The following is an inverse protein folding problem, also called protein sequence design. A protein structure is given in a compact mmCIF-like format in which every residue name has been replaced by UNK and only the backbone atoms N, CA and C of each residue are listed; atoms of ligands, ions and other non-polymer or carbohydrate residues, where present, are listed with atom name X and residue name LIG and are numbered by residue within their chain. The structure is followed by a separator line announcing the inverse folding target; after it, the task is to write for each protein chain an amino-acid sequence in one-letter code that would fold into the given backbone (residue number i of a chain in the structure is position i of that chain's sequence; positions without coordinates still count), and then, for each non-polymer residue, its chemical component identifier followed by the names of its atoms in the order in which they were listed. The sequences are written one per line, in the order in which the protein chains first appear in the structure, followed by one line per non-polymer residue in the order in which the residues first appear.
data_IF_645504501177
#
_entry.id   IF_645504501177
#
_cell.length_a   1.000
_cell.length_b   1.000
_cell.length_c   1.000
_cell.angle_alpha   90.00
_cell.angle_beta   90.00
_cell.angle_gamma   90.00
#
_symmetry.space_group_name_H-M   'P 1'
#
loop_
_entity.id
_entity.type
_entity.pdbx_description
1 polymer ?
#
# COMPACT_ATOMS: atom_id res chain seq x y z
N UNK A 1 -82.23 4.94 39.00
CA UNK A 1 -82.46 3.38 37.97
C UNK A 1 -81.45 2.21 38.88
N UNK A 2 -80.07 2.69 38.74
CA UNK A 2 -78.84 1.93 39.50
C UNK A 2 -79.25 1.27 40.79
N UNK A 3 -79.91 1.49 42.03
CA UNK A 3 -80.56 1.58 43.33
C UNK A 3 -81.58 0.08 42.68
N UNK A 4 -82.45 0.72 42.29
CA UNK A 4 -83.89 -0.81 41.95
C UNK A 4 -83.42 -1.82 41.80
N UNK A 5 -82.27 -1.87 40.77
CA UNK A 5 -81.88 -3.01 40.08
C UNK A 5 -81.07 -3.23 41.23
N UNK A 6 -80.09 -3.40 42.03
CA UNK A 6 -79.51 -3.96 42.90
C UNK A 6 -80.51 -4.57 44.01
N UNK A 7 -81.79 -3.82 44.28
CA UNK A 7 -82.41 -4.47 45.48
C UNK A 7 -83.40 -5.80 44.66
N UNK A 8 -83.83 -5.35 43.46
CA UNK A 8 -84.58 -6.33 42.64
C UNK A 8 -83.47 -7.79 42.61
N UNK A 9 -82.56 -7.53 42.19
CA UNK A 9 -81.46 -8.72 42.23
C UNK A 9 -81.39 -9.69 43.86
N UNK A 10 -81.18 -8.54 44.84
CA UNK A 10 -81.02 -9.22 45.78
C UNK A 10 -82.33 -9.95 46.47
N UNK A 11 -83.63 -9.02 46.24
CA UNK A 11 -84.68 -9.92 46.62
C UNK A 11 -84.90 -11.15 45.05
N UNK A 12 -84.59 -11.00 44.07
CA UNK A 12 -84.41 -12.31 43.04
C UNK A 12 -83.32 -13.59 43.85
N UNK A 13 -82.10 -13.11 44.39
CA UNK A 13 -81.43 -14.30 44.87
C UNK A 13 -81.98 -14.82 45.93
N UNK A 14 -82.96 -14.28 47.01
CA UNK A 14 -83.23 -14.61 48.16
C UNK A 14 -84.49 -15.37 47.20
N UNK A 15 -85.15 -15.17 46.71
CA UNK A 15 -86.65 -15.65 46.16
C UNK A 15 -86.29 -16.91 45.54
N UNK A 16 -85.00 -17.14 44.86
CA UNK A 16 -84.48 -18.30 44.49
C UNK A 16 -83.90 -19.38 45.14
N UNK A 17 -83.13 -19.16 45.81
CA UNK A 17 -82.97 -19.55 47.54
C UNK A 17 -83.22 -20.11 48.34
N UNK A 18 -84.48 -19.29 48.36
CA UNK A 18 -85.80 -19.75 49.34
C UNK A 18 -87.09 -20.81 48.58
N UNK A 19 -86.68 -21.81 47.16
CA UNK A 19 -87.31 -22.45 47.04
C UNK A 19 -86.79 -23.63 46.29
N UNK A 20 -85.43 -23.63 45.27
CA UNK A 20 -84.70 -24.39 44.97
C UNK A 20 -83.63 -25.46 45.74
N UNK A 21 -83.25 -25.29 46.90
CA UNK A 21 -82.79 -25.93 47.68
C UNK A 21 -83.40 -25.91 49.12
N UNK A 22 -83.26 -27.46 49.21
CA UNK A 22 -84.01 -27.62 51.15
C UNK A 22 -82.76 -26.85 52.23
N UNK A 23 -82.43 -25.65 51.75
CA UNK A 23 -81.73 -24.68 52.89
C UNK A 23 -82.73 -24.05 53.70
N UNK A 24 -82.81 -24.99 55.12
CA UNK A 24 -83.39 -24.22 56.39
C UNK A 24 -83.05 -23.26 56.96
N UNK A 25 -83.81 -22.66 57.18
CA UNK A 25 -83.50 -21.06 58.09
C UNK A 25 -82.63 -20.83 58.45
N UNK A 26 -82.05 -22.11 58.97
CA UNK A 26 -81.06 -22.38 59.71
C UNK A 26 -79.38 -22.57 59.57
N UNK A 27 -79.62 -22.25 58.24
CA UNK A 27 -78.56 -22.53 57.23
C UNK A 27 -77.80 -21.06 56.95
N UNK A 28 -78.69 -20.07 56.80
CA UNK A 28 -78.49 -18.98 56.27
C UNK A 28 -77.03 -18.25 57.28
N UNK A 29 -76.88 -18.32 58.72
CA UNK A 29 -75.74 -17.58 58.99
C UNK A 29 -73.78 -18.57 58.75
N UNK A 30 -74.05 -19.63 58.28
CA UNK A 30 -73.35 -20.44 57.64
C UNK A 30 -73.14 -20.01 56.37
N UNK A 31 -73.64 -19.28 54.85
CA UNK A 31 -73.16 -19.08 54.13
C UNK A 31 -72.89 -17.46 54.60
N UNK A 32 -73.25 -16.69 55.44
CA UNK A 32 -72.85 -15.49 55.92
C UNK A 32 -71.53 -15.44 55.91
N UNK A 33 -70.64 -16.51 56.94
CA UNK A 33 -69.40 -16.70 57.36
C UNK A 33 -69.34 -17.05 56.47
N UNK A 34 -69.04 -17.76 54.85
CA UNK A 34 -68.54 -17.98 53.83
C UNK A 34 -68.45 -17.30 52.82
N UNK A 35 -69.78 -16.23 52.71
CA UNK A 35 -69.25 -14.99 51.84
C UNK A 35 -68.07 -14.19 52.27
N UNK A 36 -68.69 -13.89 53.76
CA UNK A 36 -67.47 -12.87 54.71
C UNK A 36 -65.70 -13.11 54.41
N UNK A 37 -65.72 -14.72 54.63
CA UNK A 37 -64.51 -15.15 54.17
C UNK A 37 -63.56 -15.41 52.79
N UNK A 38 -64.71 -15.45 51.89
CA UNK A 38 -64.57 -15.68 50.38
C UNK A 38 -64.69 -13.97 50.47
N UNK A 39 -65.03 -12.67 50.78
CA UNK A 39 -64.47 -11.44 50.64
C UNK A 39 -63.53 -11.13 51.34
N UNK A 40 -62.51 -11.58 52.60
CA UNK A 40 -61.70 -11.15 52.79
C UNK A 40 -60.63 -11.87 51.86
N UNK A 41 -60.36 -12.63 51.62
CA UNK A 41 -59.65 -13.37 50.43
C UNK A 41 -59.45 -12.49 49.23
N UNK A 42 -60.49 -12.13 48.70
CA UNK A 42 -60.73 -11.58 47.32
C UNK A 42 -59.88 -10.27 47.42
N UNK A 43 -59.93 -9.54 49.06
CA UNK A 43 -59.46 -8.23 49.08
C UNK A 43 -57.67 -8.69 49.47
N UNK A 44 -57.25 -9.58 49.96
CA UNK A 44 -55.89 -9.61 50.35
C UNK A 44 -55.64 -10.43 48.86
N UNK A 45 -56.04 -10.86 48.26
CA UNK A 45 -55.59 -11.18 46.37
C UNK A 45 -55.40 -10.09 45.55
N UNK A 46 -56.00 -9.07 46.46
CA UNK A 46 -56.33 -7.60 45.43
C UNK A 46 -54.86 -7.10 45.63
N UNK A 47 -54.72 -6.81 46.94
CA UNK A 47 -53.91 -5.86 48.18
C UNK A 47 -52.25 -6.44 47.13
N UNK A 48 -52.40 -7.91 47.09
CA UNK A 48 -50.84 -8.77 46.31
C UNK A 48 -51.12 -8.40 45.32
N UNK A 49 -52.19 -8.44 44.21
CA UNK A 49 -52.19 -8.19 42.61
C UNK A 49 -51.89 -6.44 42.86
N UNK A 50 -51.91 -5.58 43.78
CA UNK A 50 -51.36 -3.98 43.70
C UNK A 50 -50.03 -3.82 43.98
N UNK A 51 -49.48 -4.85 45.04
CA UNK A 51 -48.29 -4.53 45.52
C UNK A 51 -47.49 -5.52 43.64
N UNK A 52 -47.73 -6.52 43.56
CA UNK A 52 -47.37 -7.07 42.22
C UNK A 52 -47.24 -5.98 41.27
N UNK A 53 -48.23 -5.22 40.30
CA UNK A 53 -48.39 -4.53 39.80
C UNK A 53 -47.26 -3.28 39.97
N UNK A 54 -47.24 -2.75 41.01
CA UNK A 54 -46.15 -1.73 41.44
C UNK A 54 -45.10 -2.50 41.22
N UNK A 55 -44.84 -3.74 41.42
CA UNK A 55 -43.11 -4.35 41.51
C UNK A 55 -43.09 -4.53 39.96
N UNK A 56 -43.77 -5.11 39.29
CA UNK A 56 -43.53 -5.25 37.85
C UNK A 56 -43.53 -3.74 37.12
N UNK A 57 -43.92 -2.65 37.87
CA UNK A 57 -43.74 -1.38 37.13
C UNK A 57 -42.47 -0.40 37.31
N UNK A 58 -42.01 -0.66 38.45
CA UNK A 58 -40.22 -0.32 39.11
C UNK A 58 -39.35 -1.45 38.92
N UNK A 59 -39.90 -3.20 38.44
CA UNK A 59 -38.89 -3.80 37.19
C UNK A 59 -38.50 -3.16 36.16
N UNK A 60 -39.64 -2.72 35.11
CA UNK A 60 -39.86 -1.66 33.96
C UNK A 60 -39.29 -1.04 33.62
N UNK A 61 -39.24 -0.11 34.45
CA UNK A 61 -38.09 1.56 34.84
C UNK A 61 -36.60 0.81 34.90
N UNK A 62 -36.42 -0.22 35.82
CA UNK A 62 -34.81 -0.35 36.17
C UNK A 62 -34.28 -1.32 34.34
N UNK A 63 -35.33 -2.35 34.05
CA UNK A 63 -34.87 -2.27 32.42
C UNK A 63 -34.72 -0.98 31.25
N UNK A 64 -35.32 -0.25 31.63
CA UNK A 64 -35.11 0.36 30.56
C UNK A 64 -34.29 1.30 30.96
N UNK A 65 -33.74 1.88 32.03
CA UNK A 65 -32.39 2.28 32.83
C UNK A 65 -30.91 1.68 32.19
N UNK A 66 -31.14 0.26 32.08
CA UNK A 66 -29.85 -0.48 32.01
C UNK A 66 -30.42 -1.01 29.95
N UNK A 67 -31.45 -0.96 29.85
CA UNK A 67 -31.18 -0.54 28.03
C UNK A 67 -30.09 0.75 27.32
N UNK A 68 -30.87 1.69 28.32
CA UNK A 68 -29.98 3.03 27.77
C UNK A 68 -28.56 2.91 28.15
N UNK A 69 -28.08 2.22 29.72
CA UNK A 69 -26.75 2.28 29.61
C UNK A 69 -26.57 1.11 28.78
N UNK A 70 -27.12 0.33 28.37
CA UNK A 70 -26.54 -0.56 27.42
C UNK A 70 -25.71 -0.25 25.79
N UNK A 71 -26.59 0.74 25.67
CA UNK A 71 -26.81 1.56 24.41
C UNK A 71 -25.64 2.53 24.58
N UNK A 72 -25.69 3.35 25.58
CA UNK A 72 -24.02 4.02 25.91
C UNK A 72 -23.02 3.52 25.75
N UNK A 73 -23.19 2.76 26.60
CA UNK A 73 -21.82 1.76 25.93
C UNK A 73 -21.39 1.05 24.87
N UNK A 74 -22.12 0.19 24.38
CA UNK A 74 -21.95 0.00 22.48
C UNK A 74 -21.31 1.50 22.01
N UNK A 75 -22.11 2.69 22.24
CA UNK A 75 -21.84 3.60 21.23
C UNK A 75 -19.56 3.91 21.84
N UNK A 76 -19.76 3.70 23.38
CA UNK A 76 -18.03 4.16 23.76
C UNK A 76 -17.47 3.01 23.41
N UNK A 77 -17.90 1.50 23.14
CA UNK A 77 -17.20 0.82 22.51
C UNK A 77 -16.92 0.94 21.13
N UNK A 78 -17.68 1.34 20.12
CA UNK A 78 -17.71 1.95 18.71
C UNK A 78 -16.69 2.90 18.60
N UNK A 79 -16.78 3.81 19.10
CA UNK A 79 -15.50 4.83 19.44
C UNK A 79 -14.29 4.39 20.01
N UNK A 80 -14.16 3.90 20.73
CA UNK A 80 -12.38 3.35 21.33
C UNK A 80 -12.13 2.42 19.97
N UNK A 81 -13.27 1.51 19.46
CA UNK A 81 -12.64 0.35 18.38
C UNK A 81 -12.16 1.43 17.40
N UNK A 82 -13.08 2.50 17.25
CA UNK A 82 -12.27 3.47 16.01
C UNK A 82 -11.31 4.09 16.30
N UNK A 83 -11.01 4.32 17.39
CA UNK A 83 -9.54 5.05 18.09
C UNK A 83 -8.28 4.34 17.42
N UNK A 84 -8.93 2.79 18.26
CA UNK A 84 -7.54 1.79 18.11
C UNK A 84 -7.88 1.57 17.13
N UNK A 85 -8.29 1.52 15.78
CA UNK A 85 -8.26 1.32 14.48
C UNK A 85 -6.85 2.47 13.75
N UNK A 86 -6.06 3.51 14.83
CA UNK A 86 -5.16 4.56 13.92
C UNK A 86 -3.65 3.95 15.18
N UNK A 87 -2.42 3.69 14.88
CA UNK A 87 -1.49 4.19 15.58
C UNK A 87 -0.28 4.37 15.33
N UNK A 88 0.47 5.55 15.39
CA UNK A 88 1.64 5.65 15.02
C UNK A 88 2.65 4.78 15.20
N UNK A 89 3.13 4.12 14.33
CA UNK A 89 4.06 3.03 15.02
C UNK A 89 5.55 3.84 15.03
N UNK A 90 5.99 4.47 14.53
CA UNK A 90 7.38 5.56 14.41
C UNK A 90 7.17 6.08 13.81
N UNK A 91 8.30 7.81 14.45
CA UNK A 91 8.04 8.90 13.57
C UNK A 91 9.86 9.13 13.84
N UNK A 92 10.24 9.68 12.23
CA UNK A 92 11.60 9.64 12.19
C UNK A 92 12.07 10.59 11.22
N UNK A 93 13.55 10.91 11.04
CA UNK A 93 13.83 12.26 10.45
C UNK A 93 15.00 12.10 9.90
N UNK A 94 15.58 12.27 8.43
CA UNK A 94 16.81 12.84 7.87
C UNK A 94 17.34 14.05 8.17
N UNK A 95 18.37 14.12 8.61
CA UNK A 95 19.80 13.30 8.43
C UNK A 95 19.96 12.70 9.85
N UNK A 96 20.41 11.03 9.94
CA UNK A 96 20.61 10.46 11.20
C UNK A 96 19.62 9.75 11.58
N UNK A 97 18.55 10.10 11.71
CA UNK A 97 17.25 9.37 12.21
C UNK A 97 16.81 8.09 11.18
N UNK A 98 17.39 7.52 10.71
CA UNK A 98 17.06 5.85 10.03
C UNK A 98 15.87 5.63 9.02
N UNK A 99 15.44 7.07 8.62
CA UNK A 99 14.31 6.99 7.54
C UNK A 99 14.41 5.35 6.45
N UNK A 100 16.03 5.57 5.87
CA UNK A 100 15.49 4.76 4.80
C UNK A 100 15.32 3.29 5.81
N UNK A 101 16.26 2.78 6.81
CA UNK A 101 15.79 1.69 7.31
C UNK A 101 14.73 1.36 7.85
N UNK A 102 13.85 2.29 8.08
CA UNK A 102 12.63 2.06 7.96
C UNK A 102 12.06 1.40 7.18
N UNK A 103 11.93 2.30 5.72
CA UNK A 103 11.39 1.65 4.83
C UNK A 103 11.65 0.29 4.18
N UNK A 104 13.05 -0.12 4.64
CA UNK A 104 13.51 -1.65 4.06
C UNK A 104 12.51 -2.55 5.68
N UNK A 105 12.92 -2.24 6.49
CA UNK A 105 11.66 -2.77 7.67
C UNK A 105 10.90 -2.93 7.50
N UNK A 106 9.81 -2.35 6.84
CA UNK A 106 8.55 -2.44 6.40
C UNK A 106 8.37 -3.58 4.82
N UNK A 107 8.93 -2.89 3.97
CA UNK A 107 9.30 -3.41 2.74
C UNK A 107 9.32 -5.10 2.88
N UNK A 108 10.64 -5.65 3.28
CA UNK A 108 10.68 -6.95 3.96
C UNK A 108 9.49 -7.90 4.38
N UNK A 109 8.30 -6.99 5.12
CA UNK A 109 7.48 -7.56 6.27
C UNK A 109 6.18 -7.68 5.44
N UNK A 110 6.21 -7.14 4.33
CA UNK A 110 5.01 -7.05 3.01
C UNK A 110 4.70 -8.53 3.10
N UNK A 111 3.13 -8.83 2.69
CA UNK A 111 2.64 -9.92 2.42
C UNK A 111 2.08 -9.71 1.24
N UNK A 112 1.31 -8.92 1.16
CA UNK A 112 -0.25 -9.35 0.08
C UNK A 112 0.40 -7.64 -1.44
N UNK A 113 0.71 -6.65 -0.65
CA UNK A 113 0.78 -5.58 -1.15
C UNK A 113 1.64 -4.24 -0.91
N UNK A 114 2.44 -4.21 -2.16
CA UNK A 114 3.22 -2.42 -1.56
C UNK A 114 2.87 -1.83 -2.67
N UNK A 115 2.28 -0.79 -2.44
CA UNK A 115 1.77 0.62 -3.84
C UNK A 115 2.79 1.82 -3.60
N UNK A 116 3.19 2.56 -4.26
CA UNK A 116 3.72 3.42 -4.27
C UNK A 116 3.87 4.81 -5.05
N UNK A 117 2.95 6.01 -4.21
CA UNK A 117 3.37 7.12 -5.22
C UNK A 117 4.37 7.63 -4.93
N UNK A 118 5.33 8.09 -5.61
CA UNK A 118 7.28 8.56 -5.46
C UNK A 118 6.74 9.79 -6.32
N UNK A 119 7.88 11.15 -5.80
CA UNK A 119 8.04 12.20 -6.20
C UNK A 119 9.48 11.81 -7.07
N UNK A 120 10.79 11.83 -5.73
CA UNK A 120 11.80 11.71 -6.45
C UNK A 120 12.42 9.88 -6.16
N UNK A 121 12.62 8.86 -6.80
CA UNK A 121 13.45 7.68 -6.44
C UNK A 121 14.93 7.65 -7.24
N UNK A 122 15.53 7.62 -6.74
CA UNK A 122 16.75 7.05 -6.82
C UNK A 122 17.99 6.12 -5.81
N UNK A 123 17.41 5.39 -4.73
CA UNK A 123 17.92 5.11 -3.23
C UNK A 123 17.85 3.17 -4.35
N UNK A 124 18.99 2.62 -5.13
CA UNK A 124 19.45 1.28 -5.30
C UNK A 124 18.50 0.37 -3.83
N UNK A 125 19.06 0.33 -2.29
CA UNK A 125 18.47 -0.38 -1.27
C UNK A 125 16.80 -0.33 -1.37
N UNK A 126 16.33 0.55 -1.24
CA UNK A 126 14.42 0.69 -1.84
C UNK A 126 14.29 -0.17 -2.63
N UNK A 127 14.85 0.09 -3.94
CA UNK A 127 15.01 -1.03 -5.72
C UNK A 127 15.30 -2.15 -4.77
N UNK A 128 16.09 -2.64 -4.43
CA UNK A 128 16.62 -4.22 -4.06
C UNK A 128 15.43 -4.54 -3.39
N UNK A 129 15.16 -3.39 -2.14
CA UNK A 129 13.98 -4.43 -1.48
C UNK A 129 13.12 -5.15 -1.79
N UNK A 130 11.99 -3.67 -2.72
CA UNK A 130 10.85 -4.01 -3.62
C UNK A 130 11.04 -5.31 -4.59
N UNK A 131 12.18 -5.18 -5.59
CA UNK A 131 12.38 -6.08 -6.05
C UNK A 131 12.26 -7.71 -5.39
N UNK A 132 12.97 -7.87 -3.69
CA UNK A 132 13.07 -9.09 -3.36
C UNK A 132 10.96 -9.16 -2.87
N UNK A 133 10.37 -8.25 -2.59
CA UNK A 133 9.33 -7.89 -2.21
C UNK A 133 8.70 -8.61 -3.44
N UNK A 134 8.64 -8.71 -4.61
CA UNK A 134 7.95 -9.09 -5.82
C UNK A 134 8.36 -10.46 -6.25
N UNK A 135 9.65 -10.86 -5.71
CA UNK A 135 9.54 -12.44 -6.11
C UNK A 135 9.76 -12.95 -4.81
N UNK A 136 8.81 -12.46 -3.93
CA UNK A 136 8.05 -13.45 -2.82
C UNK A 136 6.96 -13.24 -3.08
N UNK A 137 6.32 -12.78 -4.40
CA UNK A 137 4.87 -13.03 -4.48
C UNK A 137 3.87 -11.43 -4.08
N UNK A 138 4.77 -10.67 -3.68
CA UNK A 138 4.01 -9.28 -2.80
C UNK A 138 3.61 -8.18 -4.57
N UNK A 139 2.42 -7.99 -4.59
CA UNK A 139 1.73 -7.19 -5.49
C UNK A 139 2.55 -5.97 -5.25
N UNK A 140 3.48 -5.74 -6.06
CA UNK A 140 4.37 -3.99 -5.96
C UNK A 140 3.89 -3.37 -7.29
N UNK A 141 3.56 -2.51 -6.78
CA UNK A 141 3.02 -1.35 -7.83
C UNK A 141 3.61 0.15 -7.66
N UNK A 142 4.24 0.98 -8.52
CA UNK A 142 4.95 2.33 -8.31
C UNK A 142 4.27 3.35 -9.44
N UNK A 143 4.01 4.26 -8.95
CA UNK A 143 3.67 5.66 -10.12
C UNK A 143 4.75 6.71 -9.63
N UNK A 144 5.64 7.06 -10.57
CA UNK A 144 6.44 8.27 -10.79
C UNK A 144 5.98 9.47 -11.15
N UNK A 145 6.73 10.64 -10.72
CA UNK A 145 6.26 11.75 -10.88
C UNK A 145 7.45 11.98 -12.60
N UNK A 146 6.55 12.14 -13.55
CA UNK A 146 6.50 12.00 -14.69
C UNK A 146 8.25 12.34 -15.10
N UNK A 147 8.46 13.90 -14.49
CA UNK A 147 9.48 14.94 -14.63
C UNK A 147 11.10 14.15 -14.01
N UNK A 148 10.80 13.38 -13.09
CA UNK A 148 11.93 12.84 -11.62
C UNK A 148 12.28 11.51 -12.49
N UNK A 149 11.37 10.43 -13.74
CA UNK A 149 11.76 9.22 -14.21
C UNK A 149 13.19 10.03 -15.31
N UNK A 150 14.25 10.20 -14.94
CA UNK A 150 15.40 10.10 -15.72
C UNK A 150 16.25 8.71 -15.60
N UNK A 151 17.67 8.76 -15.94
CA UNK A 151 18.35 7.50 -16.30
C UNK A 151 18.77 7.10 -14.71
N UNK A 152 18.88 8.02 -13.94
CA UNK A 152 19.11 7.61 -12.18
C UNK A 152 18.04 7.37 -11.60
N UNK A 153 16.83 7.39 -12.01
CA UNK A 153 15.90 6.70 -11.49
C UNK A 153 15.62 5.63 -11.66
N UNK A 154 15.13 5.17 -10.41
CA UNK A 154 15.05 3.32 -9.57
C UNK A 154 14.01 2.82 -11.28
N UNK A 155 13.01 3.88 -12.22
CA UNK A 155 11.86 3.69 -12.53
C UNK A 155 12.41 2.07 -13.95
N UNK A 156 13.29 2.48 -14.33
CA UNK A 156 13.54 1.11 -15.26
C UNK A 156 14.04 -0.01 -15.01
N UNK A 157 15.27 0.14 -13.86
CA UNK A 157 15.54 -1.01 -13.18
C UNK A 157 14.17 -1.95 -12.49
N UNK A 158 13.33 -1.23 -11.87
CA UNK A 158 11.99 -2.10 -11.50
C UNK A 158 11.39 -2.55 -12.57
N UNK A 159 11.00 -2.04 -13.67
CA UNK A 159 10.00 -2.13 -14.79
C UNK A 159 11.22 -4.17 -15.36
N UNK A 160 12.40 -3.60 -15.53
CA UNK A 160 13.22 -4.87 -16.06
C UNK A 160 12.80 -5.53 -14.70
N UNK A 161 12.86 -5.48 -13.85
CA UNK A 161 12.40 -6.33 -12.96
C UNK A 161 11.35 -7.19 -12.73
N UNK A 162 10.58 -6.92 -13.58
CA UNK A 162 8.77 -7.36 -13.84
C UNK A 162 7.90 -6.76 -13.30
N UNK A 163 8.45 -5.69 -12.07
CA UNK A 163 7.58 -4.61 -11.30
C UNK A 163 6.66 -3.90 -12.36
N UNK A 164 5.32 -3.51 -11.81
CA UNK A 164 4.39 -2.71 -12.57
C UNK A 164 4.76 -1.26 -11.82
N UNK A 165 5.43 -0.67 -13.32
CA UNK A 165 5.79 0.85 -12.99
C UNK A 165 5.18 1.94 -13.85
N UNK A 166 4.76 2.64 -13.67
CA UNK A 166 3.73 4.04 -14.25
C UNK A 166 4.08 5.23 -13.85
N UNK A 167 4.32 6.15 -15.33
CA UNK A 167 4.77 7.47 -15.01
C UNK A 167 3.26 7.95 -14.68
N UNK A 168 2.92 9.23 -14.05
CA UNK A 168 2.22 10.40 -13.82
C UNK A 168 1.65 10.61 -14.83
N UNK A 169 0.76 11.18 -14.95
CA UNK A 169 0.21 12.27 -15.93
C UNK A 169 -0.33 13.49 -15.93
N UNK A 170 -0.05 13.84 -14.51
CA UNK A 170 -0.73 15.39 -13.79
C UNK A 170 -0.18 16.51 -15.03
N UNK A 171 -0.91 17.25 -15.26
CA UNK A 171 0.14 18.35 -16.14
C UNK A 171 1.29 19.24 -15.21
N UNK A 172 0.56 19.40 -13.88
CA UNK A 172 1.67 19.76 -12.86
C UNK A 172 2.46 18.58 -12.06
N UNK A 173 2.69 18.37 -11.16
CA UNK A 173 3.67 17.51 -10.14
C UNK A 173 2.91 16.59 -9.46
N UNK A 174 3.33 15.42 -9.52
CA UNK A 174 2.74 14.22 -8.37
C UNK A 174 3.90 14.43 -7.22
N UNK A 175 3.25 15.24 -6.44
CA UNK A 175 4.81 15.30 -5.14
C UNK A 175 4.71 14.63 -3.77
N UNK A 176 3.77 13.32 -4.26
CA UNK A 176 3.53 12.51 -2.84
C UNK A 176 5.09 12.05 -2.86
N UNK A 177 5.09 11.32 -1.60
CA UNK A 177 6.03 10.09 -0.76
C UNK A 177 5.05 9.12 -0.17
N UNK A 178 4.57 8.61 -0.79
CA UNK A 178 3.62 7.14 0.14
C UNK A 178 3.93 6.08 -0.27
N UNK A 179 4.22 5.15 0.90
CA UNK A 179 3.94 3.64 0.47
C UNK A 179 3.08 3.15 1.55
N UNK A 180 1.93 2.36 0.44
CA UNK A 180 1.17 1.42 1.38
C UNK A 180 1.41 0.32 1.21
N UNK A 181 1.20 -0.68 2.35
CA UNK A 181 1.60 -1.84 2.66
C UNK A 181 0.36 -2.32 3.03
N UNK A 182 0.09 -3.92 2.57
CA UNK A 182 -0.78 -4.49 2.81
C UNK A 182 -2.49 -3.85 3.08
N UNK A 183 -2.45 -2.79 2.71
CA UNK A 183 -3.75 -2.18 3.25
C UNK A 183 -3.80 -1.70 4.42
N UNK A 184 -2.98 -1.67 5.11
CA UNK A 184 -3.08 -1.00 6.38
C UNK A 184 -2.09 -0.63 7.16
N UNK A 185 -0.81 -0.48 6.40
CA UNK A 185 0.39 0.06 6.88
C UNK A 185 0.51 1.40 5.59
N UNK A 186 0.44 2.63 6.21
CA UNK A 186 0.84 3.98 5.50
C UNK A 186 2.27 4.50 6.06
N UNK A 187 3.15 4.65 4.90
CA UNK A 187 4.42 5.37 5.00
C UNK A 187 4.59 6.40 4.34
N UNK A 188 4.64 7.22 5.32
CA UNK A 188 4.12 8.65 4.09
C UNK A 188 5.29 10.06 4.62
N UNK A 189 5.46 11.15 4.49
CA UNK A 189 6.09 12.76 5.15
C UNK A 189 6.92 13.56 4.06
N UNK A 190 7.97 14.04 4.15
CA UNK A 190 8.66 14.89 3.04
C UNK A 190 9.89 14.04 2.15
N UNK A 191 10.17 12.71 2.77
CA UNK A 191 10.97 11.83 2.41
C UNK A 191 10.88 11.27 1.17
N UNK A 192 11.93 11.83 0.18
CA UNK A 192 12.03 11.23 -1.04
C UNK A 192 12.81 9.76 -1.04
N UNK A 193 12.50 9.12 -2.13
CA UNK A 193 13.72 7.84 -2.06
C UNK A 193 14.66 8.24 -2.84
N UNK A 194 15.93 8.81 -2.07
CA UNK A 194 16.82 9.47 -2.38
C UNK A 194 18.09 9.67 -1.89
N UNK A 195 18.95 9.34 -2.41
CA UNK A 195 20.50 9.46 -0.96
C UNK A 195 20.50 10.97 -0.72
N UNK A 196 20.34 12.52 -1.16
CA UNK A 196 19.52 13.57 -0.79
C UNK A 196 18.96 13.73 0.68
N UNK A 197 17.74 12.92 0.40
CA UNK A 197 17.07 13.03 1.53
C UNK A 197 17.32 12.15 2.83
N UNK A 198 18.17 11.49 2.83
CA UNK A 198 18.66 10.59 3.36
C UNK A 198 20.01 11.21 4.14
N UNK A 199 20.96 11.40 3.57
CA UNK A 199 21.98 11.49 4.30
C UNK A 199 22.28 13.57 4.26
N UNK A 200 21.31 14.05 3.69
CA UNK A 200 21.57 15.89 3.35
C UNK A 200 20.59 16.79 3.75
N UNK A 201 19.22 16.35 3.33
CA UNK A 201 18.13 16.99 3.66
C UNK A 201 17.54 17.02 4.93
N UNK A 202 16.97 18.05 5.52
CA UNK A 202 16.19 17.82 6.49
C UNK A 202 14.72 17.36 5.91
N UNK A 203 14.41 15.91 6.69
CA UNK A 203 13.08 15.51 5.99
C UNK A 203 12.73 14.55 7.65
N UNK A 204 11.32 14.42 6.89
CA UNK A 204 10.47 13.30 8.21
C UNK A 204 9.89 12.42 7.44
N UNK A 205 9.68 11.44 7.97
CA UNK A 205 8.74 9.98 7.79
C UNK A 205 8.02 9.23 9.04
N UNK A 206 6.88 9.14 8.98
CA UNK A 206 6.27 8.82 9.41
C UNK A 206 5.09 7.00 9.06
N UNK A 207 5.18 6.78 10.08
CA UNK A 207 4.68 5.33 10.32
C UNK A 207 3.11 4.72 10.56
N UNK A 208 2.21 4.94 9.97
CA UNK A 208 0.70 4.55 10.64
C UNK A 208 -0.11 3.39 10.29
N UNK A 209 -0.17 2.66 11.29
CA UNK A 209 -1.03 1.73 11.14
C UNK A 209 -2.28 1.59 11.43
N UNK A 210 -2.81 1.88 10.30
CA UNK A 210 -4.64 2.25 10.31
C UNK A 210 -5.25 1.78 8.72
N UNK A 211 -6.44 0.72 8.56
CA UNK A 211 -6.88 0.56 7.45
C UNK A 211 -7.54 1.25 6.95
N UNK A 212 -8.46 1.85 7.71
CA UNK A 212 -9.24 3.32 7.37
C UNK A 212 -8.15 4.35 6.49
N UNK A 213 -6.80 5.11 6.86
CA UNK A 213 -5.96 5.65 6.58
C UNK A 213 -5.63 4.94 5.41
N UNK A 214 -5.14 3.43 5.07
CA UNK A 214 -4.53 3.12 4.41
C UNK A 214 -5.69 3.29 3.13
N UNK A 215 -6.91 2.59 3.47
CA UNK A 215 -8.61 2.92 2.00
C UNK A 215 -8.50 3.88 1.57
N UNK A 216 -7.87 5.01 2.13
CA UNK A 216 -8.20 6.68 1.71
C UNK A 216 -7.27 6.67 0.81
N UNK A 217 -5.72 6.26 1.31
CA UNK A 217 -4.79 6.71 0.45
C UNK A 217 -4.42 5.27 -0.60
N UNK A 218 -5.02 4.43 -0.75
CA UNK A 218 -5.10 3.00 -1.69
C UNK A 218 -6.20 3.83 -2.99
N UNK A 219 -7.68 4.34 -2.43
CA UNK A 219 -8.22 5.10 -3.53
C UNK A 219 -7.84 6.24 -4.65
N UNK A 220 -6.87 7.23 -3.58
CA UNK A 220 -5.60 8.13 -4.52
C UNK A 220 -4.67 7.77 -5.45
N UNK A 221 -4.31 6.41 -4.64
CA UNK A 221 -3.73 5.44 -5.56
C UNK A 221 -4.11 5.27 -7.12
N UNK A 222 -5.60 3.93 -6.30
CA UNK A 222 -5.87 3.42 -7.37
C UNK A 222 -6.47 4.83 -8.66
N UNK A 223 -6.98 5.58 -8.16
CA UNK A 223 -7.42 6.77 -9.30
C UNK A 223 -6.10 7.64 -10.00
N UNK A 224 -4.93 8.02 -9.08
CA UNK A 224 -3.58 8.26 -9.73
C UNK A 224 -3.65 7.10 -10.89
N UNK A 225 -3.04 5.37 -10.53
CA UNK A 225 -2.83 4.69 -11.24
C UNK A 225 -3.78 4.29 -12.69
N UNK A 226 -4.63 4.44 -12.38
CA UNK A 226 -5.91 4.55 -13.92
C UNK A 226 -5.42 5.50 -15.14
N UNK A 227 -5.06 6.45 -14.18
CA UNK A 227 -4.54 7.70 -15.03
C UNK A 227 -3.43 7.68 -15.45
N UNK A 228 -2.55 6.87 -15.18
CA UNK A 228 -0.78 7.40 -15.05
C UNK A 228 -1.11 5.84 -16.36
N UNK A 229 0.16 6.35 -17.08
CA UNK A 229 0.40 5.41 -18.06
C UNK A 229 1.02 4.79 -18.13
N UNK A 230 1.19 2.86 -17.76
CA UNK A 230 2.27 1.86 -18.47
C UNK A 230 2.70 2.80 -19.29
N UNK A 231 4.49 2.79 -19.83
CA UNK A 231 5.22 2.89 -20.90
C UNK A 231 4.94 2.00 -21.99
N UNK A 232 3.80 0.93 -22.39
CA UNK A 232 3.24 -0.31 -23.03
C UNK A 232 1.74 0.34 -23.77
N UNK A 233 1.44 2.04 -23.68
CA UNK A 233 0.07 2.72 -23.58
C UNK A 233 0.90 3.65 -24.72
N UNK A 234 2.50 4.17 -24.45
CA UNK A 234 2.17 5.28 -26.01
C UNK A 234 2.58 4.42 -26.80
N UNK A 235 1.23 4.29 -27.84
CA UNK A 235 0.76 4.07 -29.65
C UNK A 235 1.83 3.39 -30.28
N UNK A 236 1.24 1.98 -29.68
CA UNK A 236 1.39 1.16 -30.86
C UNK A 236 1.18 1.72 -32.41
N UNK A 237 1.38 3.21 -32.87
CA UNK A 237 1.34 3.08 -33.96
C UNK A 237 2.34 2.60 -34.68
N UNK A 238 2.46 1.80 -36.21
CA UNK A 238 3.32 0.75 -36.51
C UNK A 238 4.38 2.09 -36.65
N UNK A 239 5.16 1.95 -36.11
CA UNK A 239 6.56 2.37 -36.60
C UNK A 239 6.98 2.43 -37.50
N UNK A 240 7.03 3.40 -38.24
CA UNK A 240 7.93 3.49 -39.67
C UNK A 240 9.40 2.52 -39.17
N UNK A 241 9.93 1.69 -39.58
CA UNK A 241 11.40 1.28 -39.79
C UNK A 241 12.16 2.22 -38.67
N UNK A 242 12.15 2.56 -37.38
CA UNK A 242 13.62 2.77 -36.72
C UNK A 242 14.43 2.72 -37.34
N UNK A 243 15.40 4.18 -37.92
CA UNK A 243 16.35 3.73 -38.78
C UNK A 243 17.24 3.49 -37.22
N UNK A 244 17.56 2.05 -37.14
CA UNK A 244 18.43 1.66 -36.29
C UNK A 244 20.36 3.10 -36.59
N UNK A 245 21.07 3.63 -35.95
CA UNK A 245 22.16 4.20 -36.03
C UNK A 245 23.16 3.14 -36.65
N UNK A 246 22.71 1.53 -36.45
CA UNK A 246 23.91 1.00 -36.70
C UNK A 246 24.83 0.33 -36.00
N UNK A 247 24.90 1.14 -34.96
CA UNK A 247 25.52 1.57 -33.69
C UNK A 247 25.45 0.08 -32.72
N UNK A 248 26.64 -0.83 -32.73
CA UNK A 248 26.14 -2.17 -31.49
C UNK A 248 27.53 -2.20 -31.08
N UNK A 249 27.22 -2.60 -29.88
CA UNK A 249 28.96 -3.66 -29.36
C UNK A 249 28.69 -4.99 -30.37
N UNK A 250 29.78 -4.86 -31.13
CA UNK A 250 30.13 -5.62 -31.61
C UNK A 250 31.09 -6.80 -31.52
N UNK A 251 31.64 -6.87 -30.09
CA UNK A 251 32.41 -7.57 -29.38
C UNK A 251 32.83 -7.15 -28.20
N UNK A 252 33.06 -8.27 -27.08
CA UNK A 252 33.32 -7.65 -25.87
C UNK A 252 34.71 -9.01 -25.91
N UNK A 253 36.30 -8.20 -25.29
CA UNK A 253 37.10 -9.57 -25.15
C UNK A 253 36.87 -9.22 -23.28
N UNK A 254 36.62 -9.93 -22.57
CA UNK A 254 36.53 -10.35 -20.94
C UNK A 254 36.98 -10.63 -20.30
N UNK A 255 37.66 -11.96 -20.47
CA UNK A 255 38.81 -13.00 -20.25
C UNK A 255 40.12 -13.54 -21.34
N UNK A 256 40.90 -11.93 -20.78
CA UNK A 256 41.79 -11.97 -21.90
C UNK A 256 42.95 -13.70 -20.96
N UNK A 257 43.78 -14.21 -21.76
CA UNK A 257 44.41 -15.10 -21.40
C UNK A 257 45.93 -14.36 -20.01
N UNK A 258 45.91 -14.51 -18.80
CA UNK A 258 46.59 -14.71 -17.90
C UNK A 258 45.85 -13.76 -16.38
N UNK A 259 46.12 -13.32 -15.77
CA UNK A 259 46.14 -12.04 -14.66
C UNK A 259 45.32 -10.98 -14.74
N UNK A 260 44.27 -10.22 -15.01
CA UNK A 260 43.55 -9.29 -15.95
C UNK A 260 44.21 -8.28 -15.47
N UNK A 261 44.26 -8.12 -13.78
CA UNK A 261 44.74 -6.85 -13.24
C UNK A 261 46.42 -6.77 -13.29
N UNK A 262 47.19 -7.72 -14.38
CA UNK A 262 48.56 -7.34 -15.21
C UNK A 262 48.49 -6.88 -16.27
N UNK A 263 47.11 -6.92 -17.08
CA UNK A 263 47.11 -6.42 -18.24
C UNK A 263 45.49 -5.73 -18.52
N UNK A 264 45.61 -4.51 -17.80
CA UNK A 264 43.97 -3.66 -17.89
C UNK A 264 43.23 -3.66 -19.04
N UNK A 265 44.62 -3.46 -20.23
CA UNK A 265 44.32 -3.47 -21.93
C UNK A 265 43.76 -4.65 -22.47
N UNK A 266 44.05 -5.80 -21.76
CA UNK A 266 43.65 -7.22 -22.35
C UNK A 266 42.13 -7.19 -22.20
N UNK A 267 41.28 -6.37 -21.23
CA UNK A 267 39.97 -6.50 -21.84
C UNK A 267 39.55 -5.05 -22.19
N UNK A 268 38.09 -5.55 -22.96
CA UNK A 268 37.94 -4.49 -24.31
C UNK A 268 37.00 -4.30 -24.82
N UNK A 269 36.06 -3.63 -25.09
CA UNK A 269 34.77 -3.57 -25.98
C UNK A 269 34.72 -2.88 -27.16
N UNK A 270 34.62 -3.68 -27.87
CA UNK A 270 34.77 -3.00 -29.54
C UNK A 270 32.94 -2.64 -30.19
N UNK A 271 33.41 -1.69 -30.67
CA UNK A 271 31.75 -0.68 -31.11
C UNK A 271 31.95 -0.34 -32.62
N UNK A 272 30.63 -1.31 -33.31
CA UNK A 272 30.75 -1.40 -35.05
C UNK A 272 29.57 -0.24 -34.90
N UNK A 273 29.75 0.95 -36.31
CA UNK A 273 28.99 1.38 -36.71
C UNK A 273 28.56 0.65 -38.16
N UNK A 274 27.60 0.09 -37.87
CA UNK A 274 26.73 -1.18 -39.73
C UNK A 274 26.18 -0.01 -40.28
N UNK A 275 25.78 1.13 -40.02
CA UNK A 275 24.66 2.09 -40.49
C UNK A 275 25.85 2.72 -41.51
N UNK A 276 25.00 3.81 -42.19
CA UNK A 276 25.84 4.36 -43.68
C UNK A 276 25.80 5.83 -43.48
N UNK A 277 25.88 6.21 -42.22
CA UNK A 277 26.28 7.46 -42.22
C UNK A 277 27.14 7.74 -40.60
N UNK A 278 27.99 8.39 -40.65
CA UNK A 278 28.67 8.92 -39.35
C UNK A 278 28.11 9.05 -37.97
N UNK A 279 28.25 8.77 -37.03
CA UNK A 279 27.52 8.66 -35.51
C UNK A 279 28.32 9.64 -35.16
N UNK A 280 28.03 10.81 -34.44
CA UNK A 280 28.86 11.44 -32.94
C UNK A 280 28.09 10.62 -32.13
N UNK A 281 28.94 10.26 -31.17
CA UNK A 281 29.50 9.44 -30.08
C UNK A 281 29.35 10.64 -28.57
N UNK A 282 29.75 11.64 -29.03
CA UNK A 282 30.20 12.46 -28.01
C UNK A 282 29.14 12.60 -26.91
N UNK A 283 29.44 12.02 -25.46
CA UNK A 283 28.76 11.86 -24.73
C UNK A 283 27.75 10.46 -24.22
N UNK A 284 28.06 9.73 -25.29
CA UNK A 284 27.33 8.48 -24.94
C UNK A 284 28.02 7.52 -24.07
N UNK A 285 27.74 6.35 -23.45
CA UNK A 285 28.33 6.06 -22.03
C UNK A 285 28.40 4.59 -22.71
N UNK A 286 29.38 3.64 -22.24
CA UNK A 286 29.70 2.49 -22.24
C UNK A 286 29.78 2.39 -21.30
N UNK A 287 28.15 0.85 -19.98
CA UNK A 287 28.44 0.85 -19.04
C UNK A 287 28.45 -1.01 -18.39
N UNK A 288 29.18 -1.19 -17.52
CA UNK A 288 29.23 -2.76 -16.96
C UNK A 288 27.87 -2.95 -16.05
N UNK A 289 27.79 -3.95 -15.61
CA UNK A 289 26.34 -4.59 -14.40
C UNK A 289 26.65 -3.98 -13.22
N UNK A 290 28.00 -3.12 -13.35
CA UNK A 290 28.09 -2.83 -11.90
C UNK A 290 28.24 -0.92 -11.83
N UNK A 291 27.74 -0.75 -13.19
CA UNK A 291 27.31 0.81 -13.15
C UNK A 291 29.16 1.48 -13.25
N UNK A 292 29.92 0.89 -13.37
CA UNK A 292 31.05 1.73 -14.42
C UNK A 292 30.92 2.08 -15.50
N UNK A 293 31.12 3.38 -15.58
CA UNK A 293 30.48 4.22 -16.65
C UNK A 293 32.13 4.62 -17.76
N UNK A 294 32.00 5.00 -19.04
CA UNK A 294 32.70 5.20 -20.16
C UNK A 294 32.19 6.17 -20.38
N UNK A 295 32.36 7.43 -20.59
CA UNK A 295 31.72 8.59 -21.16
C UNK A 295 32.47 8.89 -22.31
N UNK A 296 32.20 8.70 -23.78
CA UNK A 296 32.90 8.93 -24.75
C UNK A 296 33.10 10.58 -24.84
N UNK A 297 34.33 10.82 -25.15
CA UNK A 297 35.03 11.86 -25.31
C UNK A 297 34.31 12.67 -26.81
N UNK A 298 34.69 13.91 -27.34
CA UNK A 298 34.35 13.88 -28.24
C UNK A 298 35.03 13.11 -29.49
N UNK A 299 34.34 12.48 -30.20
CA UNK A 299 34.50 11.16 -31.35
C UNK A 299 33.24 11.23 -32.17
N UNK A 300 33.83 10.76 -33.78
CA UNK A 300 32.86 10.75 -34.66
C UNK A 300 32.88 8.83 -35.03
N UNK A 301 32.17 8.33 -34.76
CA UNK A 301 32.17 7.02 -35.25
C UNK A 301 32.00 7.30 -37.07
N UNK A 302 32.90 6.48 -37.61
CA UNK A 302 32.60 7.09 -38.97
C UNK A 302 31.68 5.22 -39.72
N UNK A 303 30.85 5.76 -40.79
CA UNK A 303 29.90 4.39 -41.39
C UNK A 303 31.22 3.64 -41.65
N UNK A 304 30.09 2.18 -41.17
CA UNK A 304 31.20 0.94 -41.60
C UNK A 304 32.42 1.07 -40.73
N UNK A 305 32.82 1.34 -39.79
CA UNK A 305 34.29 1.47 -39.07
C UNK A 305 33.60 1.26 -37.54
N UNK A 306 34.76 0.32 -36.65
CA UNK A 306 34.47 0.49 -35.38
C UNK A 306 35.49 0.99 -34.39
N UNK A 307 35.15 1.40 -32.98
CA UNK A 307 36.18 1.85 -32.02
C UNK A 307 36.01 0.88 -30.82
N UNK A 308 37.37 0.46 -30.58
CA UNK A 308 37.63 -0.67 -29.51
C UNK A 308 38.02 0.60 -28.13
N UNK A 309 37.18 0.02 -27.09
CA UNK A 309 37.27 0.97 -25.83
C UNK A 309 38.28 0.14 -24.70
N UNK A 310 39.04 0.10 -24.89
CA UNK A 310 39.96 -0.76 -23.53
C UNK A 310 39.89 -0.32 -22.12
N UNK A 311 39.78 -1.29 -21.46
CA UNK A 311 39.70 -0.58 -19.75
C UNK A 311 41.26 0.05 -19.15
N UNK A 312 42.02 -0.37 -19.44
CA UNK A 312 43.00 0.24 -19.20
C UNK A 312 43.33 1.49 -19.47
N UNK A 313 44.50 2.26 -19.62
CA UNK A 313 45.18 3.72 -19.93
C UNK A 313 46.03 3.25 -21.01
N UNK A 314 45.61 4.47 -21.60
CA UNK A 314 47.04 4.58 -23.16
C UNK A 314 46.56 5.78 -23.53
N UNK A 315 47.11 6.43 -25.15
CA UNK A 315 46.68 8.11 -25.50
C UNK A 315 45.62 7.51 -26.96
N UNK A 316 44.35 7.83 -26.04
CA UNK A 316 43.12 7.47 -27.30
C UNK A 316 43.56 8.31 -28.87
N UNK A 317 43.15 7.52 -29.72
CA UNK A 317 43.37 7.79 -31.44
C UNK A 317 42.21 7.47 -32.25
N UNK A 318 41.77 7.75 -33.44
CA UNK A 318 40.53 7.82 -34.09
C UNK A 318 40.11 6.04 -34.18
N UNK A 319 40.42 5.60 -33.32
CA UNK A 319 40.02 3.72 -33.38
C UNK A 319 40.51 2.96 -32.30
N UNK A 320 40.89 3.75 -31.31
CA UNK A 320 41.36 3.36 -29.83
C UNK A 320 41.88 4.70 -28.83
N UNK A 321 40.34 3.73 -27.46
CA UNK A 321 39.93 4.58 -26.88
C UNK A 321 40.46 4.14 -25.43
N UNK A 322 40.49 4.65 -24.48
CA UNK A 322 41.46 4.11 -23.20
C UNK A 322 40.44 4.55 -22.12
N UNK A 323 39.62 3.72 -21.22
CA UNK A 323 38.54 4.11 -19.84
C UNK A 323 39.77 4.62 -18.75
N UNK A 324 40.76 4.36 -18.65
CA UNK A 324 42.29 4.57 -18.09
C UNK A 324 41.80 4.05 -16.07
N UNK A 325 40.97 2.94 -16.45
CA UNK A 325 40.59 1.80 -15.30
C UNK A 325 41.47 1.73 -14.38
N UNK A 326 41.58 1.79 -13.04
CA UNK A 326 43.03 0.98 -12.45
C UNK A 326 42.62 -0.61 -12.07
N UNK A 327 41.72 -1.08 -12.39
CA UNK A 327 41.39 -2.48 -12.21
C UNK A 327 40.35 -3.17 -13.07
N UNK A 328 40.51 -4.11 -13.22
CA UNK A 328 39.29 -5.20 -14.28
C UNK A 328 38.07 -4.43 -14.53
N UNK A 329 37.20 -4.60 -15.62
CA UNK A 329 35.59 -4.26 -15.18
C UNK A 329 35.28 -4.86 -15.52
N UNK A 330 35.41 -6.18 -16.75
CA UNK A 330 34.20 -6.85 -16.89
C UNK A 330 34.45 -8.68 -15.99
N UNK A 331 33.45 -8.96 -15.93
CA UNK A 331 33.54 -10.17 -15.22
C UNK A 331 34.00 -11.55 -15.56
N UNK A 332 34.48 -12.13 -15.36
CA UNK A 332 35.06 -13.22 -16.29
C UNK A 332 34.07 -14.43 -16.44
N UNK A 333 33.08 -14.72 -15.16
CA UNK A 333 31.96 -15.17 -14.60
C UNK A 333 30.53 -15.18 -15.24
N UNK A 334 30.46 -13.87 -16.10
CA UNK A 334 29.20 -13.02 -16.98
C UNK A 334 29.07 -12.03 -16.50
N UNK A 335 28.49 -10.77 -17.51
CA UNK A 335 28.53 -9.83 -17.00
C UNK A 335 28.16 -9.20 -17.82
N UNK A 336 27.31 -7.70 -17.99
CA UNK A 336 26.89 -7.25 -19.50
C UNK A 336 27.44 -5.61 -19.71
N UNK A 337 27.82 -5.80 -20.99
CA UNK A 337 28.29 -4.61 -21.61
C UNK A 337 26.50 -3.90 -21.83
N UNK A 338 26.58 -1.97 -21.48
CA UNK A 338 25.36 -1.53 -21.96
C UNK A 338 25.74 -0.57 -22.53
N UNK A 339 25.75 -0.17 -24.01
CA UNK A 339 25.83 1.30 -24.67
C UNK A 339 24.41 1.94 -24.48
N UNK A 340 24.64 3.64 -24.13
CA UNK A 340 23.94 4.41 -24.20
C UNK A 340 24.33 5.40 -25.07
N UNK A 341 23.30 6.32 -25.94
CA UNK A 341 23.44 7.31 -26.48
C UNK A 341 23.37 8.91 -25.06
N UNK A 342 23.51 9.61 -25.73
CA UNK A 342 23.86 10.97 -24.64
C UNK A 342 22.38 11.59 -24.33
N UNK A 343 21.51 10.76 -25.22
CA UNK A 343 19.96 11.14 -23.77
C UNK A 343 19.53 9.90 -23.58
N UNK A 344 20.31 9.09 -23.04
CA UNK A 344 19.95 8.26 -22.05
C UNK A 344 19.43 6.93 -22.38
N UNK A 345 18.95 6.68 -23.69
CA UNK A 345 18.42 5.86 -24.64
C UNK A 345 19.52 4.32 -24.78
N UNK A 346 19.04 3.40 -24.23
CA UNK A 346 19.58 2.49 -24.81
C UNK A 346 19.64 1.93 -26.08
N UNK A 347 20.97 1.82 -26.70
CA UNK A 347 21.49 1.76 -27.79
C UNK A 347 21.47 0.03 -28.25
N UNK A 348 22.51 -0.56 -27.33
CA UNK A 348 22.97 -1.77 -28.03
C UNK A 348 22.83 -2.47 -25.90
N UNK A 349 23.44 -3.69 -26.27
CA UNK A 349 23.33 -4.89 -25.18
C UNK A 349 24.29 -5.91 -25.76
N UNK A 350 25.40 -6.29 -24.42
CA UNK A 350 26.22 -7.92 -24.94
C UNK A 350 26.08 -8.49 -23.53
N UNK A 351 26.09 -9.79 -23.65
CA UNK A 351 26.01 -10.31 -22.26
C UNK A 351 26.73 -11.50 -22.58
N UNK A 352 27.23 -12.23 -21.78
CA UNK A 352 28.21 -13.41 -21.83
C UNK A 352 28.35 -14.62 -20.83
#
# INVERSE_FOLDING_TARGET
MRSFIKYVVVAFVCLFIGFGLGASSTDAPRYEKEIESLTSQVSNLQETLDQKLSQIADLQSQITEKEQFISSLQNQISDLKQQLNLKILGVYFSPNGECEEQLLYWISRANVSIHILIYSFTLDSIRDALIEAHDRGVDVKVVFEKQQITRYSEYQKLKAAGIEVRNDTNSAYMHDKIMIIDGIIVITGSYNYSTRAEKSNNENLIIILSDDVANIYEQEFEKIWKQSKGQDEREQTPSAPQASTGVIISYVNYNPPGDDRKNLNGEYVVIENKGSKDVDLTGWILEDESNHQYIFPSFILKAGSTVTVHTGSGTNTETELYWGSGSPLWNNDGDTAYLYNKGGELIDKENW
#
